data_IF_755196846474
#
_entry.id   IF_755196846474
#
_cell.length_a   1.000
_cell.length_b   1.000
_cell.length_c   1.000
_cell.angle_alpha   90.00
_cell.angle_beta   90.00
_cell.angle_gamma   90.00
#
_symmetry.space_group_name_H-M   'P 1'
#
loop_
_entity.id
_entity.type
_entity.pdbx_description
1 polymer ?
#
# COMPACT_ATOMS: atom_id res chain seq x y z
N UNK A 1 -6.01 68.62 -18.15
CA UNK A 1 -4.86 68.39 -17.59
C UNK A 1 -5.43 67.37 -16.28
N UNK A 2 -4.99 66.63 -16.03
CA UNK A 2 -4.53 65.36 -14.52
C UNK A 2 -3.42 66.33 -13.74
N UNK A 3 -3.72 66.73 -12.77
CA UNK A 3 -2.52 66.13 -11.83
C UNK A 3 -2.81 66.45 -10.17
N UNK A 4 -4.06 66.79 -9.82
CA UNK A 4 -3.95 67.25 -8.61
C UNK A 4 -4.89 66.66 -7.14
N UNK A 5 -5.00 65.30 -7.47
CA UNK A 5 -5.49 64.80 -6.38
C UNK A 5 -5.08 63.22 -6.04
N UNK A 6 -3.47 63.26 -6.35
CA UNK A 6 -2.74 62.03 -6.51
C UNK A 6 -2.02 61.81 -5.48
N UNK A 7 -2.31 62.58 -4.11
CA UNK A 7 -2.14 63.32 -2.90
C UNK A 7 -3.10 62.84 -1.60
N UNK A 8 -3.78 62.47 -1.86
CA UNK A 8 -4.94 61.44 -0.70
C UNK A 8 -4.65 59.96 -1.54
N UNK A 9 -3.68 59.96 -1.67
CA UNK A 9 -2.80 59.38 -0.35
C UNK A 9 -3.50 58.45 -0.10
N UNK A 10 -3.81 57.16 -0.42
CA UNK A 10 -2.77 55.79 0.03
C UNK A 10 -2.68 55.64 1.01
N UNK A 11 -3.47 56.37 2.35
CA UNK A 11 -3.83 55.64 3.60
C UNK A 11 -5.21 54.80 3.33
N UNK A 12 -5.77 54.99 2.58
CA UNK A 12 -7.08 53.17 2.43
C UNK A 12 -7.14 52.28 1.55
N UNK A 13 -5.73 52.34 1.10
CA UNK A 13 -5.25 51.01 0.73
C UNK A 13 -4.73 50.58 2.01
N UNK A 14 -4.76 49.27 2.35
CA UNK A 14 -4.08 48.01 3.16
C UNK A 14 -5.12 47.00 3.82
N UNK A 15 -6.42 47.83 4.42
CA UNK A 15 -7.42 47.21 5.36
C UNK A 15 -8.53 46.31 4.96
N UNK A 16 -9.04 46.55 3.90
CA UNK A 16 -10.79 46.13 3.65
C UNK A 16 -10.92 45.33 2.52
N UNK A 17 -9.66 44.81 1.89
CA UNK A 17 -9.61 44.09 0.14
C UNK A 17 -9.05 42.79 0.64
N UNK A 18 -8.51 41.98 2.07
CA UNK A 18 -7.83 41.41 1.59
C UNK A 18 -8.53 39.98 2.82
N UNK A 19 -9.90 40.07 3.26
CA UNK A 19 -11.09 39.17 3.41
C UNK A 19 -12.36 38.78 2.77
N UNK A 20 -12.01 38.30 1.82
CA UNK A 20 -12.82 37.21 0.63
C UNK A 20 -12.15 36.70 -0.31
N UNK A 21 -10.71 35.90 0.27
CA UNK A 21 -10.23 35.13 -0.58
C UNK A 21 -10.71 33.75 -0.52
N UNK A 22 -11.90 33.44 -0.58
CA UNK A 22 -12.95 32.34 -0.36
C UNK A 22 -11.29 30.87 -0.87
N UNK A 23 -11.29 30.21 -0.04
CA UNK A 23 -10.15 28.88 -0.01
C UNK A 23 -10.16 28.71 -1.48
N UNK A 24 -9.40 28.54 -2.47
CA UNK A 24 -10.09 27.62 -3.72
C UNK A 24 -10.05 26.10 -3.20
N UNK A 25 -10.98 25.75 -3.35
CA UNK A 25 -11.68 24.62 -3.05
C UNK A 25 -11.06 23.56 -3.23
N UNK A 26 -10.13 22.95 -2.29
CA UNK A 26 -9.19 22.05 -2.06
C UNK A 26 -10.16 20.71 -1.72
N UNK A 27 -10.91 20.88 -2.81
CA UNK A 27 -11.21 19.25 -3.19
C UNK A 27 -11.55 19.26 -4.84
N UNK A 28 -10.57 18.80 -5.53
CA UNK A 28 -10.43 17.33 -6.02
C UNK A 28 -9.51 16.35 -7.17
N UNK A 29 -8.16 16.77 -5.63
CA UNK A 29 -7.51 15.84 -5.90
C UNK A 29 -7.15 14.66 -4.99
N UNK A 30 -7.56 14.74 -4.02
CA UNK A 30 -7.54 13.89 -2.69
C UNK A 30 -8.25 12.75 -2.70
N UNK A 31 -9.56 12.34 -4.02
CA UNK A 31 -10.31 11.49 -4.43
C UNK A 31 -9.47 9.87 -4.80
N UNK A 32 -8.77 10.41 -5.73
CA UNK A 32 -8.30 9.57 -5.99
C UNK A 32 -7.00 8.79 -5.80
N UNK A 33 -5.73 9.74 -5.01
CA UNK A 33 -5.22 9.24 -4.27
C UNK A 33 -5.23 8.19 -2.92
N UNK A 34 -6.62 8.11 -2.24
CA UNK A 34 -6.92 7.51 -1.23
C UNK A 34 -7.02 5.62 -1.49
N UNK A 35 -8.12 5.66 -2.42
CA UNK A 35 -8.07 4.06 -2.37
C UNK A 35 -6.60 2.92 -2.49
N UNK A 36 -5.90 4.02 -3.43
CA UNK A 36 -4.76 2.85 -3.62
C UNK A 36 -4.01 2.67 -2.37
N UNK A 37 -3.63 4.25 -1.56
CA UNK A 37 -3.03 3.45 0.27
C UNK A 37 -4.03 2.23 0.95
N UNK A 38 -5.08 3.05 0.97
CA UNK A 38 -6.06 1.71 1.53
C UNK A 38 -6.03 0.31 1.20
N UNK A 39 -6.25 0.04 -0.29
CA UNK A 39 -6.33 -1.16 -0.35
C UNK A 39 -4.27 -1.56 -0.23
N UNK A 40 -3.24 -1.08 0.00
CA UNK A 40 -1.95 -1.55 -0.21
C UNK A 40 -1.63 -1.78 1.61
N UNK A 41 -2.28 -0.59 2.35
CA UNK A 41 -2.38 -1.06 3.76
C UNK A 41 -3.32 -2.31 3.80
N UNK A 42 -4.65 -2.48 3.61
CA UNK A 42 -5.18 -3.84 3.45
C UNK A 42 -4.62 -4.92 3.25
N UNK A 43 -4.28 -5.21 2.24
CA UNK A 43 -3.16 -6.22 1.80
C UNK A 43 -1.85 -6.25 3.13
N UNK A 44 -1.07 -4.98 3.62
CA UNK A 44 -0.03 -5.33 4.26
C UNK A 44 -1.20 -5.83 6.06
N UNK A 45 -2.02 -5.30 5.87
CA UNK A 45 -2.31 -5.97 7.40
C UNK A 45 -2.85 -7.49 7.32
N UNK A 46 -3.66 -8.28 6.10
CA UNK A 46 -3.71 -9.19 5.65
C UNK A 46 -2.70 -10.26 5.60
N UNK A 47 -1.16 -9.71 4.84
CA UNK A 47 0.13 -10.08 4.93
C UNK A 47 0.02 -10.55 6.51
N UNK A 48 0.43 -9.78 7.69
CA UNK A 48 0.82 -10.09 8.82
C UNK A 48 -0.06 -11.02 9.26
N UNK A 49 -1.54 -10.97 9.23
CA UNK A 49 -2.63 -11.42 9.55
C UNK A 49 -2.25 -13.03 9.27
N UNK A 50 -2.02 -13.17 8.17
CA UNK A 50 -1.92 -14.56 7.51
C UNK A 50 -0.25 -15.35 8.25
N UNK A 51 0.59 -14.47 8.24
CA UNK A 51 1.62 -14.87 8.87
C UNK A 51 1.66 -15.53 10.65
N UNK A 52 0.85 -14.53 11.19
CA UNK A 52 0.78 -15.02 12.73
C UNK A 52 -0.59 -16.13 13.02
N UNK A 53 -1.55 -15.63 11.91
CA UNK A 53 -2.43 -16.91 12.16
C UNK A 53 -1.75 -18.62 11.52
N UNK A 54 -0.67 -18.34 10.85
CA UNK A 54 0.06 -19.63 10.09
C UNK A 54 0.89 -19.92 11.62
N UNK A 55 1.71 -19.11 12.02
CA UNK A 55 2.64 -18.81 13.03
C UNK A 55 1.45 -19.69 14.23
N UNK A 56 0.69 -19.29 14.54
CA UNK A 56 -0.28 -19.52 15.73
C UNK A 56 -0.64 -21.60 15.49
N UNK A 57 -1.09 -21.60 14.45
CA UNK A 57 -1.45 -22.88 13.66
C UNK A 57 -0.46 -24.02 13.64
N UNK A 58 1.17 -23.46 13.45
CA UNK A 58 1.87 -24.24 13.64
C UNK A 58 2.64 -24.57 15.09
N UNK A 59 2.30 -23.72 16.09
CA UNK A 59 2.44 -23.96 17.23
C UNK A 59 1.40 -25.13 17.92
N UNK A 60 -0.22 -24.48 17.88
CA UNK A 60 -0.84 -25.57 17.93
C UNK A 60 -1.15 -26.87 17.49
N UNK A 61 -0.61 -27.26 16.14
CA UNK A 61 -0.29 -28.16 15.71
C UNK A 61 0.90 -29.32 16.12
N UNK A 62 1.25 -28.56 17.04
CA UNK A 62 2.75 -29.29 18.03
C UNK A 62 3.62 -29.96 16.98
N UNK A 63 4.00 -31.05 16.86
CA UNK A 63 4.72 -31.73 16.05
C UNK A 63 4.47 -31.87 14.57
N UNK A 64 3.29 -31.91 14.29
CA UNK A 64 3.13 -31.88 12.92
C UNK A 64 2.78 -30.49 12.20
N UNK A 65 2.78 -29.50 12.89
CA UNK A 65 2.71 -27.90 12.85
C UNK A 65 4.64 -27.88 11.90
N UNK A 66 5.49 -28.77 12.86
CA UNK A 66 7.11 -28.70 12.43
C UNK A 66 7.32 -29.01 11.28
N UNK A 67 6.14 -30.45 10.62
CA UNK A 67 6.78 -30.73 9.22
C UNK A 67 6.11 -29.78 8.11
N UNK A 68 4.84 -28.97 8.65
CA UNK A 68 4.14 -28.31 7.88
C UNK A 68 5.25 -27.08 7.68
N UNK A 69 5.63 -26.75 8.84
CA UNK A 69 6.99 -25.85 8.57
C UNK A 69 8.10 -25.77 7.91
N UNK A 70 8.70 -26.93 7.85
CA UNK A 70 9.53 -27.48 6.86
C UNK A 70 9.36 -27.62 5.82
N UNK A 71 7.80 -28.27 5.51
CA UNK A 71 7.12 -27.85 4.35
C UNK A 71 7.58 -26.54 3.17
N UNK A 72 6.44 -25.84 4.21
CA UNK A 72 6.57 -24.21 3.89
C UNK A 72 7.44 -22.96 3.59
N UNK A 73 8.95 -23.71 4.73
CA UNK A 73 9.54 -22.48 4.47
C UNK A 73 10.27 -21.63 3.54
N UNK A 74 10.72 -22.31 2.33
CA UNK A 74 10.68 -21.84 1.48
C UNK A 74 9.13 -20.41 1.07
N UNK A 75 8.41 -21.10 1.07
CA UNK A 75 7.40 -19.75 0.98
C UNK A 75 7.21 -18.44 2.30
N UNK A 76 7.13 -19.17 3.35
CA UNK A 76 7.43 -18.48 4.48
C UNK A 76 8.33 -17.18 4.58
N UNK A 77 9.51 -17.60 3.61
CA UNK A 77 10.46 -16.94 3.78
C UNK A 77 10.63 -15.75 2.94
N UNK A 78 10.12 -16.43 1.13
CA UNK A 78 9.71 -15.67 0.20
C UNK A 78 8.42 -14.24 0.96
N UNK A 79 7.33 -14.85 1.52
CA UNK A 79 6.48 -13.93 1.98
C UNK A 79 6.54 -13.00 3.26
N UNK A 80 7.39 -13.25 4.09
CA UNK A 80 8.06 -12.25 4.85
C UNK A 80 9.02 -11.53 4.28
N UNK A 81 9.84 -11.49 2.90
CA UNK A 81 10.54 -10.66 2.28
C UNK A 81 9.64 -9.92 1.65
N UNK A 82 8.44 -10.45 0.84
CA UNK A 82 7.46 -9.59 0.15
C UNK A 82 6.88 -8.81 0.96
N UNK A 83 6.42 -9.02 2.15
CA UNK A 83 5.62 -8.40 3.44
C UNK A 83 6.46 -7.02 3.15
N UNK A 84 7.92 -6.99 3.93
CA UNK A 84 9.23 -6.41 4.04
C UNK A 84 8.82 -5.00 3.24
N UNK A 85 9.49 -6.10 1.58
CA UNK A 85 9.10 -4.90 1.04
C UNK A 85 8.04 -4.01 0.25
N UNK A 86 6.64 -4.64 0.56
CA UNK A 86 5.33 -3.97 0.33
C UNK A 86 5.76 -3.01 1.40
N UNK A 87 6.10 -3.15 2.77
CA UNK A 87 5.85 -2.10 3.93
C UNK A 87 7.06 -0.98 3.40
N UNK A 88 8.28 -1.35 3.03
CA UNK A 88 9.29 -0.44 2.69
C UNK A 88 9.42 0.27 1.06
N UNK A 89 8.16 -0.44 0.00
CA UNK A 89 7.97 -0.12 -1.05
C UNK A 89 6.30 1.36 -0.87
N UNK A 90 5.32 0.63 0.34
CA UNK A 90 4.65 1.57 0.85
C UNK A 90 5.10 2.78 1.52
N UNK A 91 5.78 3.05 2.00
CA UNK A 91 6.60 4.10 3.00
C UNK A 91 7.73 4.97 1.90
N UNK A 92 8.21 4.45 1.11
CA UNK A 92 9.02 5.39 0.30
C UNK A 92 8.11 5.37 -0.94
N UNK A 93 6.88 5.42 -1.21
CA UNK A 93 6.02 5.49 -2.20
C UNK A 93 6.73 4.99 -3.89
N UNK A 94 7.84 3.73 -3.53
CA UNK A 94 8.63 3.21 -4.25
C UNK A 94 7.71 2.40 -5.29
N UNK A 95 7.21 1.95 -6.70
CA UNK A 95 6.33 1.38 -7.36
C UNK A 95 7.34 -0.07 -7.91
N UNK A 96 8.77 0.46 -8.01
CA UNK A 96 9.79 -0.75 -8.19
C UNK A 96 9.69 -1.69 -7.29
N UNK A 97 9.87 -1.35 -6.16
CA UNK A 97 9.82 -2.12 -4.86
C UNK A 97 8.74 -2.29 -4.49
N UNK A 98 7.24 -2.31 -4.88
CA UNK A 98 5.88 -3.37 -4.65
C UNK A 98 6.22 -3.83 -6.21
N UNK A 99 6.88 -3.32 -7.64
CA UNK A 99 6.62 -4.71 -8.02
C UNK A 99 6.99 -5.71 -7.74
N UNK A 100 8.53 -5.74 -6.77
CA UNK A 100 9.08 -6.40 -7.12
C UNK A 100 8.36 -7.37 -5.42
N UNK A 101 7.58 -6.79 -4.57
CA UNK A 101 7.44 -7.14 -3.82
C UNK A 101 6.07 -8.23 -4.41
N UNK A 102 5.24 -7.83 -5.26
CA UNK A 102 4.62 -8.60 -5.59
C UNK A 102 4.70 -9.58 -6.65
N UNK A 103 5.85 -9.87 -7.19
CA UNK A 103 6.71 -10.42 -8.15
C UNK A 103 6.88 -11.73 -7.03
N UNK A 104 7.49 -11.47 -5.93
CA UNK A 104 8.06 -12.36 -4.94
C UNK A 104 6.57 -12.78 -4.21
N UNK A 105 5.43 -12.42 -4.13
CA UNK A 105 4.14 -12.81 -3.78
C UNK A 105 3.75 -14.24 -4.82
N UNK A 106 4.50 -14.02 -5.70
CA UNK A 106 3.84 -14.91 -6.98
C UNK A 106 4.75 -16.26 -7.41
N UNK A 107 6.50 -16.18 -6.80
CA UNK A 107 7.21 -16.78 -6.20
C UNK A 107 6.91 -17.79 -4.81
N UNK A 108 6.30 -17.24 -4.20
CA UNK A 108 5.69 -17.52 -2.87
C UNK A 108 4.29 -18.50 -3.05
N UNK A 109 3.70 -18.07 -4.37
CA UNK A 109 2.90 -18.97 -4.51
C UNK A 109 3.56 -20.37 -5.39
N UNK A 110 4.17 -20.47 -6.00
CA UNK A 110 4.38 -21.20 -6.70
C UNK A 110 5.48 -22.02 -5.73
N UNK A 111 5.95 -21.94 -4.56
CA UNK A 111 6.66 -22.51 -3.60
C UNK A 111 5.74 -23.61 -2.40
N UNK A 112 4.32 -22.58 -2.63
CA UNK A 112 3.18 -23.53 -1.77
C UNK A 112 2.22 -24.41 -2.88
N UNK A 113 3.01 -24.23 -4.05
CA UNK A 113 2.20 -25.22 -4.78
C UNK A 113 2.44 -27.00 -5.07
N UNK A 114 1.37 -27.21 -4.66
CA UNK A 114 1.18 -28.63 -4.62
C UNK A 114 0.74 -29.60 -5.50
N UNK A 115 0.88 -30.48 -6.24
CA UNK A 115 0.23 -30.93 -7.46
C UNK A 115 -0.92 -31.91 -6.47
N UNK A 116 -0.45 -32.52 -5.61
CA UNK A 116 -1.12 -33.39 -4.59
C UNK A 116 -2.79 -32.82 -4.04
N UNK A 117 -2.50 -31.83 -3.54
CA UNK A 117 -3.34 -30.82 -3.00
C UNK A 117 -3.72 -29.41 -3.85
N UNK A 118 -4.44 -29.87 -5.14
CA UNK A 118 -4.73 -28.62 -5.82
C UNK A 118 -5.64 -27.61 -5.22
N UNK A 119 -6.06 -27.67 -4.29
CA UNK A 119 -7.16 -26.71 -3.42
C UNK A 119 -6.08 -26.45 -2.17
N UNK A 120 -5.15 -25.97 -2.01
CA UNK A 120 -3.81 -25.89 -0.79
C UNK A 120 -4.77 -24.36 -0.60
N UNK A 121 -5.44 -24.13 0.31
CA UNK A 121 -5.35 -22.59 0.69
C UNK A 121 -4.29 -21.65 0.64
N UNK A 122 -3.29 -22.45 1.07
CA UNK A 122 -2.21 -21.23 1.14
C UNK A 122 -1.53 -20.62 -0.18
N UNK A 123 -2.23 -21.58 -1.26
CA UNK A 123 -1.66 -21.10 -2.78
C UNK A 123 -2.85 -19.73 -2.84
N UNK A 124 -4.07 -20.02 -2.58
CA UNK A 124 -4.84 -19.06 -2.64
C UNK A 124 -4.76 -17.83 -1.91
N UNK A 125 -4.32 -18.00 -0.71
CA UNK A 125 -3.84 -16.98 0.05
C UNK A 125 -2.80 -15.98 -0.56
N UNK A 126 -1.46 -16.64 -1.07
CA UNK A 126 -0.80 -15.96 -1.99
C UNK A 126 -1.45 -15.38 -3.44
N UNK A 127 -1.94 -16.27 -3.80
CA UNK A 127 -2.66 -15.92 -5.27
C UNK A 127 -3.12 -14.05 -4.70
N UNK A 128 -4.34 -14.18 -3.58
CA UNK A 128 -5.07 -13.35 -3.61
C UNK A 128 -3.83 -11.57 -3.21
N UNK A 129 -3.24 -12.12 -2.09
CA UNK A 129 -2.06 -11.49 -2.26
C UNK A 129 -1.17 -10.68 -2.68
N UNK A 130 -0.75 -11.40 -4.08
CA UNK A 130 -0.43 -10.90 -5.32
C UNK A 130 -1.38 -10.33 -6.28
N UNK A 131 -2.30 -10.71 -6.30
CA UNK A 131 -3.03 -9.59 -6.77
C UNK A 131 -3.65 -8.67 -6.08
N UNK A 132 -3.81 -8.05 -5.10
CA UNK A 132 -4.05 -7.08 -4.25
C UNK A 132 -2.79 -6.38 -4.18
N UNK A 133 -1.09 -6.86 -4.15
CA UNK A 133 -0.44 -5.90 -4.33
C UNK A 133 -0.04 -5.22 -5.57
N UNK A 134 -0.48 -5.79 -6.64
CA UNK A 134 -0.17 -6.03 -7.91
C UNK A 134 -1.54 -5.05 -8.10
N UNK A 135 -2.77 -5.04 -8.31
CA UNK A 135 -3.57 -4.10 -8.17
C UNK A 135 -3.10 -2.70 -7.27
N UNK A 136 -3.11 -2.70 -5.92
CA UNK A 136 -2.30 -1.33 -5.57
C UNK A 136 -1.57 -0.90 -5.96
N UNK A 137 -0.60 -1.72 -6.21
CA UNK A 137 0.80 -1.49 -7.29
C UNK A 137 0.20 -0.62 -8.76
N UNK A 138 -0.69 -1.42 -9.81
CA UNK A 138 -0.98 -0.59 -10.67
C UNK A 138 -1.61 0.98 -10.40
N UNK A 139 -2.68 0.89 -9.61
CA UNK A 139 -3.36 1.86 -9.26
C UNK A 139 -2.97 3.35 -8.55
N UNK A 140 -1.85 2.76 -7.49
CA UNK A 140 -0.74 3.50 -7.27
C UNK A 140 -0.12 4.82 -8.30
N UNK A 141 -1.23 5.57 -8.48
CA UNK A 141 -0.64 6.79 -9.24
C UNK A 141 0.88 7.30 -8.65
N UNK A 142 1.76 7.74 -9.68
CA UNK A 142 2.85 8.49 -9.53
C UNK A 142 1.97 10.39 -9.51
N UNK A 143 2.66 10.39 -8.19
CA UNK A 143 1.96 12.08 -8.21
C UNK A 143 2.95 12.85 -8.74
N UNK A 144 2.87 12.90 -10.23
CA UNK A 144 2.91 13.98 -11.67
C UNK A 144 2.02 14.12 -11.71
#
# INVERSE_FOLDING_TARGET
MTDQQNYESNHEKESLLEENVQPPIVEQDQQKHVPTSVILSLAFYLALSYLSILLCFTVALGALGIILLAFLWLHLLCFIIATVLLWNGKNKGNKTTLYIASALYFVSMIAAYDPEWEWSPFFFSSLIMATLVFLGTVTFENGE
#
